data_IF_347884686906
#
_entry.id   IF_347884686906
#
_cell.length_a   1.000
_cell.length_b   1.000
_cell.length_c   1.000
_cell.angle_alpha   90.00
_cell.angle_beta   90.00
_cell.angle_gamma   90.00
#
_symmetry.space_group_name_H-M   'P 1'
#
loop_
_entity.id
_entity.type
_entity.pdbx_description
1 polymer ?
#
# COMPACT_ATOMS: atom_id res chain seq x y z
N UNK A 1 12.88 15.80 -14.96
CA UNK A 1 11.10 15.31 -15.31
C UNK A 1 11.68 13.84 -15.37
N UNK A 2 11.63 13.04 -14.30
CA UNK A 2 11.44 11.78 -14.38
C UNK A 2 11.14 10.71 -15.66
N UNK A 3 11.97 9.95 -16.00
CA UNK A 3 11.70 9.10 -17.34
C UNK A 3 10.45 7.88 -17.08
N UNK A 4 9.60 8.11 -16.89
CA UNK A 4 8.19 7.02 -16.22
C UNK A 4 8.02 5.66 -17.43
N UNK A 5 9.12 5.48 -18.07
CA UNK A 5 8.92 4.62 -19.17
C UNK A 5 9.23 2.67 -18.77
N UNK A 6 9.44 2.67 -17.64
CA UNK A 6 9.06 1.62 -17.08
C UNK A 6 7.83 0.93 -16.17
N UNK A 7 7.13 2.14 -15.55
CA UNK A 7 5.87 2.21 -14.90
C UNK A 7 4.75 2.49 -16.30
N UNK A 8 4.57 2.82 -17.40
CA UNK A 8 3.81 2.72 -18.55
C UNK A 8 3.82 1.02 -19.24
N UNK A 9 5.28 0.40 -19.12
CA UNK A 9 5.00 -0.80 -19.52
C UNK A 9 4.66 -1.82 -18.82
N UNK A 10 4.52 -1.14 -17.39
CA UNK A 10 3.58 -2.75 -16.33
C UNK A 10 2.57 -2.36 -16.82
N UNK A 11 2.27 -0.99 -16.62
CA UNK A 11 1.20 -1.04 -16.80
C UNK A 11 -0.02 -1.38 -17.92
N UNK A 12 0.58 -1.54 -18.99
CA UNK A 12 0.24 -2.15 -20.02
C UNK A 12 0.39 -3.51 -19.67
N UNK A 13 1.15 -4.12 -19.30
CA UNK A 13 1.32 -5.77 -19.05
C UNK A 13 0.33 -5.78 -18.08
N UNK A 14 -0.34 -5.02 -17.45
CA UNK A 14 -1.24 -5.75 -16.44
C UNK A 14 -3.01 -5.76 -17.19
N UNK A 15 -3.12 -4.77 -17.99
CA UNK A 15 -4.06 -4.37 -18.69
C UNK A 15 -4.40 -5.32 -19.59
N UNK A 16 -3.21 -6.01 -20.21
CA UNK A 16 -3.06 -7.13 -21.06
C UNK A 16 -3.87 -8.58 -20.09
N UNK A 17 -3.43 -8.70 -18.73
CA UNK A 17 -4.15 -9.73 -18.26
C UNK A 17 -4.81 -9.82 -17.79
N UNK A 18 -5.89 -8.39 -17.33
CA UNK A 18 -7.44 -8.38 -16.94
C UNK A 18 -7.79 -8.89 -18.37
N UNK A 19 -7.75 -8.85 -19.48
CA UNK A 19 -8.86 -9.33 -20.35
C UNK A 19 -8.79 -10.91 -20.73
N UNK A 20 -8.20 -11.94 -19.71
CA UNK A 20 -8.23 -13.59 -20.00
C UNK A 20 -8.90 -14.31 -18.81
N UNK A 21 -9.85 -13.64 -17.96
CA UNK A 21 -10.27 -14.22 -16.68
C UNK A 21 -11.95 -14.27 -16.73
N UNK A 22 -12.97 -15.05 -17.47
CA UNK A 22 -13.82 -15.13 -16.79
C UNK A 22 -14.40 -16.48 -16.38
N UNK A 23 -14.56 -16.50 -15.60
CA UNK A 23 -14.98 -17.45 -14.47
C UNK A 23 -16.38 -17.87 -14.81
N UNK A 24 -16.43 -19.40 -14.91
CA UNK A 24 -17.80 -20.04 -14.74
C UNK A 24 -18.31 -20.17 -13.42
N UNK A 25 -19.56 -19.87 -13.31
CA UNK A 25 -20.09 -19.92 -11.97
C UNK A 25 -19.91 -21.52 -11.34
N UNK A 26 -19.40 -21.29 -10.50
CA UNK A 26 -18.98 -23.26 -9.61
C UNK A 26 -20.43 -23.21 -8.49
N UNK A 27 -21.15 -23.84 -8.60
CA UNK A 27 -21.91 -24.52 -7.54
C UNK A 27 -21.53 -24.93 -6.16
N UNK A 28 -21.91 -23.53 -5.51
CA UNK A 28 -21.90 -24.02 -3.90
C UNK A 28 -22.55 -24.67 -3.29
N UNK A 29 -22.06 -25.39 -2.44
CA UNK A 29 -22.49 -26.40 -1.22
C UNK A 29 -22.71 -25.19 -0.32
N UNK A 30 -23.93 -24.68 0.63
CA UNK A 30 -24.29 -24.18 1.80
C UNK A 30 -24.18 -25.62 2.90
N UNK A 31 -22.98 -25.17 3.12
CA UNK A 31 -22.30 -25.79 4.87
C UNK A 31 -22.69 -24.44 5.31
N UNK A 32 -23.23 -23.63 6.55
CA UNK A 32 -23.09 -22.63 7.54
C UNK A 32 -21.96 -22.85 8.08
N UNK A 33 -20.86 -21.57 7.32
CA UNK A 33 -19.92 -21.92 8.38
C UNK A 33 -19.69 -21.39 9.32
N UNK A 34 -18.98 -22.54 10.62
CA UNK A 34 -18.96 -22.21 11.98
C UNK A 34 -17.92 -20.72 12.07
N UNK A 35 -18.35 -19.72 13.03
CA UNK A 35 -17.85 -18.37 13.21
C UNK A 35 -16.11 -18.72 13.32
N UNK A 36 -15.21 -18.52 12.46
CA UNK A 36 -13.95 -18.80 12.38
C UNK A 36 -13.16 -17.27 13.02
N UNK A 37 -12.68 -17.75 13.87
CA UNK A 37 -12.17 -16.80 14.87
C UNK A 37 -10.66 -16.24 14.16
N UNK A 38 -10.69 -16.87 12.98
CA UNK A 38 -8.82 -16.76 12.75
C UNK A 38 -8.92 -16.05 11.52
N UNK A 39 -7.97 -15.02 11.30
CA UNK A 39 -7.86 -14.16 10.37
C UNK A 39 -7.29 -14.41 9.67
N UNK A 40 -8.12 -14.69 7.56
CA UNK A 40 -7.30 -14.74 7.15
C UNK A 40 -5.42 -14.12 6.61
N UNK A 41 -4.77 -14.86 5.78
CA UNK A 41 -3.57 -14.46 5.12
C UNK A 41 -3.69 -12.73 5.33
N UNK A 42 -4.63 -12.03 4.89
CA UNK A 42 -4.33 -10.53 4.50
C UNK A 42 -4.94 -10.18 6.04
N UNK A 43 -5.77 -10.34 6.73
CA UNK A 43 -5.88 -10.17 7.64
C UNK A 43 -4.37 -10.14 8.98
N UNK A 44 -3.80 -10.99 8.67
CA UNK A 44 -2.46 -11.68 9.78
C UNK A 44 -1.61 -10.41 8.95
N UNK A 45 -1.33 -10.40 7.48
CA UNK A 45 -0.69 -9.23 6.91
C UNK A 45 -0.43 -7.84 7.20
N UNK A 46 -2.22 -7.30 7.64
CA UNK A 46 -2.39 -5.82 7.87
C UNK A 46 -1.61 -5.77 9.37
N UNK A 47 -2.14 -6.70 10.17
CA UNK A 47 -2.05 -6.94 11.53
C UNK A 47 0.02 -6.65 11.95
N UNK A 48 0.46 -7.35 10.57
CA UNK A 48 2.37 -7.43 10.78
C UNK A 48 2.74 -6.07 10.52
N UNK A 49 2.12 -5.85 9.15
CA UNK A 49 2.46 -4.32 8.53
C UNK A 49 2.54 -3.23 9.46
N UNK A 50 1.11 -3.28 10.66
CA UNK A 50 1.42 -1.99 11.53
C UNK A 50 1.84 -2.60 12.65
N UNK A 51 2.26 -3.60 13.07
CA UNK A 51 3.45 -3.61 13.78
C UNK A 51 4.87 -3.57 13.30
N UNK A 52 4.78 -3.70 12.28
CA UNK A 52 6.58 -3.23 11.35
C UNK A 52 6.22 -1.62 11.47
N UNK A 53 5.68 -0.93 10.61
CA UNK A 53 5.39 0.26 10.73
C UNK A 53 5.35 1.12 11.83
N UNK A 54 5.09 0.74 13.08
CA UNK A 54 5.06 0.95 14.35
C UNK A 54 6.80 1.00 15.14
N UNK A 55 7.25 0.26 14.77
CA UNK A 55 8.85 -0.34 15.25
C UNK A 55 9.65 0.94 13.36
N UNK A 56 9.07 0.74 12.99
CA UNK A 56 10.16 1.72 11.84
C UNK A 56 9.94 3.00 12.04
N UNK A 57 8.84 3.96 12.82
CA UNK A 57 9.31 5.07 12.94
C UNK A 57 9.43 5.43 14.17
N UNK A 58 11.05 5.13 14.64
CA UNK A 58 11.43 5.61 15.92
C UNK A 58 11.27 6.84 16.68
N UNK A 59 11.68 6.71 18.03
CA UNK A 59 11.49 8.01 18.57
C UNK A 59 12.22 8.98 18.70
N UNK A 60 13.42 8.32 18.11
CA UNK A 60 14.41 9.67 17.71
C UNK A 60 14.43 10.23 16.15
N UNK A 61 12.83 10.45 15.68
CA UNK A 61 12.97 10.86 14.58
C UNK A 61 13.23 10.02 13.43
N UNK A 62 14.07 9.17 13.51
CA UNK A 62 14.78 8.50 12.33
C UNK A 62 13.17 7.39 11.69
N UNK A 63 13.82 6.58 10.43
CA UNK A 63 13.15 5.66 9.85
C UNK A 63 13.90 4.54 9.89
N UNK A 64 13.33 3.47 10.29
CA UNK A 64 14.16 2.30 10.26
C UNK A 64 14.02 1.53 8.99
N UNK A 65 15.24 0.87 8.38
CA UNK A 65 15.05 0.56 7.25
C UNK A 65 14.11 -0.47 7.00
N UNK A 66 15.15 -1.39 7.63
CA UNK A 66 14.53 -3.00 7.77
C UNK A 66 13.57 -3.16 8.33
N UNK A 67 12.85 -2.23 9.37
CA UNK A 67 11.35 -2.08 9.57
C UNK A 67 10.39 -2.05 8.40
N UNK A 68 10.91 -0.80 7.89
CA UNK A 68 10.06 -0.31 6.81
C UNK A 68 9.79 -1.17 6.00
N UNK A 69 11.30 -2.24 5.43
CA UNK A 69 10.98 -2.78 4.19
C UNK A 69 10.45 -4.54 5.04
N UNK A 70 10.18 -4.81 6.09
CA UNK A 70 9.59 -6.01 6.34
C UNK A 70 7.85 -5.24 6.48
N UNK A 71 7.73 -4.12 7.19
CA UNK A 71 6.39 -3.17 7.06
C UNK A 71 5.49 -3.19 5.74
N UNK A 72 6.27 -2.77 4.45
CA UNK A 72 6.18 -3.03 3.04
C UNK A 72 6.01 -4.15 2.45
N UNK A 73 7.01 -5.08 2.61
CA UNK A 73 6.75 -6.51 2.15
C UNK A 73 5.50 -7.02 2.52
N UNK A 74 5.05 -7.18 3.93
CA UNK A 74 3.93 -7.75 4.89
C UNK A 74 2.87 -6.97 4.34
N UNK A 75 2.49 -6.23 3.26
CA UNK A 75 1.32 -5.84 2.60
C UNK A 75 0.90 -6.44 1.87
N UNK A 76 1.80 -7.71 1.03
CA UNK A 76 1.89 -7.63 -0.45
C UNK A 76 0.12 -8.38 0.11
N UNK A 77 -0.03 -9.45 0.85
CA UNK A 77 -1.34 -10.60 0.67
C UNK A 77 -2.35 -9.48 0.64
N UNK A 78 -2.70 -8.49 1.39
CA UNK A 78 -3.78 -7.36 1.66
C UNK A 78 -3.94 -6.32 0.42
N UNK A 79 -2.58 -6.12 0.04
CA UNK A 79 -2.71 -5.80 -1.58
C UNK A 79 -3.05 -6.08 -2.99
N UNK A 80 -3.33 -7.47 -2.74
CA UNK A 80 -3.47 -8.30 -3.30
C UNK A 80 -5.21 -8.69 -3.50
N UNK A 81 -5.88 -8.52 -2.19
CA UNK A 81 -7.08 -8.47 -1.69
C UNK A 81 -8.22 -7.15 -2.69
N UNK A 82 -7.19 -6.34 -2.66
CA UNK A 82 -7.92 -4.68 -3.47
C UNK A 82 -7.65 -4.89 -5.22
N UNK A 83 -7.36 -6.14 -5.27
CA UNK A 83 -7.61 -6.58 -6.80
C UNK A 83 -7.08 -5.20 -8.04
N UNK A 84 -6.62 -3.98 -7.90
CA UNK A 84 -6.05 -2.69 -8.34
C UNK A 84 -4.86 -2.90 -8.70
N UNK A 85 -4.08 -4.05 -8.67
CA UNK A 85 -2.52 -4.11 -9.24
C UNK A 85 -1.67 -3.18 -8.35
N UNK A 86 -2.18 -2.50 -7.60
CA UNK A 86 -1.17 -2.02 -6.90
C UNK A 86 0.44 -2.45 -6.27
N UNK A 87 -0.51 -4.33 -5.75
CA UNK A 87 0.77 -5.07 -5.16
C UNK A 87 2.35 -4.99 -6.01
N UNK A 88 1.93 -4.92 -7.33
CA UNK A 88 3.16 -4.97 -8.25
C UNK A 88 3.79 -3.56 -8.50
N UNK A 89 3.20 -2.92 -8.05
CA UNK A 89 4.24 -1.33 -7.80
C UNK A 89 5.00 -1.75 -6.52
N UNK A 90 4.46 -2.01 -5.22
CA UNK A 90 4.69 -2.00 -4.12
C UNK A 90 6.27 -3.16 -4.47
N UNK A 91 6.23 -4.12 -5.12
CA UNK A 91 6.89 -5.39 -5.37
C UNK A 91 8.01 -4.71 -5.79
N UNK A 92 8.02 -3.70 -7.12
CA UNK A 92 9.04 -3.62 -7.37
C UNK A 92 9.82 -2.91 -6.86
N UNK A 93 9.11 -1.78 -5.67
CA UNK A 93 9.98 -1.03 -5.03
C UNK A 93 10.70 -1.79 -3.57
N UNK A 94 10.22 -2.17 -3.37
CA UNK A 94 10.79 -3.50 -2.35
C UNK A 94 11.36 -4.30 -2.81
N UNK A 95 11.88 -4.79 -4.17
CA UNK A 95 12.91 -5.33 -4.43
C UNK A 95 14.35 -4.55 -4.85
N UNK A 96 13.77 -3.38 -5.23
CA UNK A 96 15.07 -1.99 -5.12
C UNK A 96 15.09 -1.95 -3.87
N UNK A 97 14.51 -2.22 -2.60
CA UNK A 97 14.74 -1.49 -1.52
C UNK A 97 16.03 -2.46 -1.06
N UNK A 98 15.53 -4.13 -1.25
CA UNK A 98 16.24 -5.20 -0.70
C UNK A 98 17.50 -5.62 -1.51
N UNK A 99 17.82 -5.01 -2.59
CA UNK A 99 18.68 -4.73 -3.18
C UNK A 99 19.55 -3.95 -2.71
N UNK A 100 19.37 -2.85 -2.63
CA UNK A 100 20.27 -1.56 -2.09
C UNK A 100 20.65 -2.22 -0.39
N UNK A 101 19.52 -2.76 0.65
CA UNK A 101 20.17 -2.84 1.62
C UNK A 101 19.97 -4.38 2.07
N UNK A 102 19.62 -5.44 1.24
CA UNK A 102 19.86 -6.68 1.67
C UNK A 102 21.85 -7.25 1.26
N UNK A 103 22.41 -6.37 0.79
CA UNK A 103 24.01 -6.35 0.16
C UNK A 103 24.71 -6.86 1.41
N UNK A 104 24.16 -6.25 2.50
CA UNK A 104 25.37 -5.78 3.58
C UNK A 104 24.34 -6.79 5.15
N UNK A 105 25.82 -7.55 5.78
CA UNK A 105 25.19 -7.91 6.85
C UNK A 105 25.45 -6.54 8.02
N UNK A 106 25.26 -5.02 7.89
CA UNK A 106 25.21 -4.05 8.31
C UNK A 106 23.48 -4.12 8.49
N UNK A 107 22.78 -4.45 7.54
CA UNK A 107 21.27 -4.15 7.48
C UNK A 107 20.47 -3.19 8.91
N UNK A 108 21.24 -4.12 10.16
CA UNK A 108 20.12 -3.79 11.27
C UNK A 108 20.50 -2.40 11.45
N UNK A 109 21.29 -1.09 10.90
CA UNK A 109 21.85 0.30 11.33
C UNK A 109 21.58 0.81 10.16
N UNK A 110 20.64 0.61 9.14
CA UNK A 110 20.58 1.45 8.03
C UNK A 110 18.88 2.24 8.41
N UNK A 111 19.66 3.39 8.46
CA UNK A 111 18.32 4.48 8.70
C UNK A 111 17.79 5.17 7.09
N UNK A 112 16.68 4.77 6.51
CA UNK A 112 16.05 5.30 4.89
C UNK A 112 16.75 6.84 4.48
N UNK A 113 16.59 7.49 5.93
CA UNK A 113 16.80 9.26 5.89
C UNK A 113 18.33 9.43 5.36
N UNK A 114 19.38 8.34 6.16
CA UNK A 114 20.88 8.70 5.50
C UNK A 114 21.21 7.93 4.39
N UNK A 115 20.49 7.03 4.01
CA UNK A 115 20.30 6.28 2.44
C UNK A 115 19.95 7.49 1.20
N UNK A 116 18.70 7.86 1.47
CA UNK A 116 18.08 8.79 0.71
C UNK A 116 19.25 10.40 0.54
N UNK A 117 19.86 10.36 1.69
CA UNK A 117 20.57 12.17 1.56
C UNK A 117 21.92 11.22 0.89
N UNK A 118 22.60 10.08 1.22
CA UNK A 118 24.06 9.64 0.79
C UNK A 118 22.85 9.79 -1.16
N UNK A 119 22.55 9.35 -1.86
CA UNK A 119 22.24 8.85 -3.34
C UNK A 119 21.70 10.34 -3.70
N UNK A 120 20.88 10.88 -3.04
CA UNK A 120 20.42 12.56 -3.30
C UNK A 120 22.37 13.13 -3.45
N UNK A 121 23.20 13.32 -2.74
CA UNK A 121 24.34 13.71 -2.61
C UNK A 121 25.04 12.98 -4.13
N UNK A 122 24.85 12.33 -4.40
CA UNK A 122 25.66 11.47 -5.72
C UNK A 122 25.03 11.84 -6.89
N UNK A 123 23.87 12.57 -6.52
CA UNK A 123 22.88 12.79 -7.82
C UNK A 123 21.64 11.99 -8.77
N UNK A 124 21.55 10.87 -7.92
CA UNK A 124 20.56 9.64 -7.83
C UNK A 124 19.40 9.62 -7.81
N UNK A 125 19.08 11.04 -7.61
CA UNK A 125 17.22 11.03 -7.33
C UNK A 125 16.57 10.77 -8.43
N UNK A 126 16.97 10.66 -9.43
CA UNK A 126 16.06 10.40 -11.06
C UNK A 126 16.82 9.13 -11.26
N UNK A 127 17.13 8.47 -11.10
CA UNK A 127 17.80 6.79 -11.21
C UNK A 127 16.48 5.91 -10.16
N UNK A 128 15.74 5.51 -11.23
CA UNK A 128 14.48 4.62 -11.32
C UNK A 128 15.26 3.88 -9.98
N UNK A 129 16.26 3.29 -10.42
CA UNK A 129 16.80 1.92 -9.57
C UNK A 129 17.37 2.21 -8.10
N UNK A 130 17.36 3.92 -7.55
CA UNK A 130 17.74 4.28 -6.36
C UNK A 130 16.89 3.67 -5.25
N UNK A 131 17.03 4.42 -4.28
CA UNK A 131 16.60 3.95 -2.74
C UNK A 131 15.71 5.23 -2.81
N UNK A 132 16.08 6.34 -3.25
CA UNK A 132 15.37 8.04 -3.03
C UNK A 132 13.91 7.66 -3.72
N UNK A 133 14.11 7.21 -5.25
CA UNK A 133 13.21 6.79 -5.54
C UNK A 133 12.08 5.89 -5.04
N UNK A 134 12.37 4.29 -4.63
CA UNK A 134 11.97 3.32 -4.80
C UNK A 134 10.81 4.00 -3.20
N UNK A 135 11.66 4.37 -2.12
CA UNK A 135 11.17 4.82 -0.90
C UNK A 135 9.89 6.01 -1.14
N UNK A 136 10.58 6.98 -1.74
CA UNK A 136 9.74 7.89 -2.18
C UNK A 136 8.43 7.05 -2.69
N UNK A 137 7.94 6.50 -3.57
CA UNK A 137 6.87 5.97 -4.51
C UNK A 137 6.06 4.73 -3.80
N UNK A 138 7.12 4.01 -2.82
CA UNK A 138 6.29 3.45 -1.72
C UNK A 138 5.85 4.23 -0.39
N UNK A 139 6.40 5.72 0.00
CA UNK A 139 5.47 6.32 0.53
C UNK A 139 3.80 7.42 0.21
N UNK A 140 4.50 7.36 -1.13
CA UNK A 140 3.15 7.80 -2.26
C UNK A 140 2.16 6.82 -2.05
N UNK A 141 2.40 5.61 -2.06
CA UNK A 141 1.30 4.32 -1.93
C UNK A 141 1.05 4.02 -0.61
N UNK A 142 1.54 4.20 0.02
CA UNK A 142 0.85 4.09 1.58
C UNK A 142 0.56 5.38 1.83
N UNK A 143 0.81 6.34 1.36
CA UNK A 143 -0.65 7.57 1.51
C UNK A 143 -1.89 7.61 1.23
N UNK A 144 -1.89 6.57 -0.48
CA UNK A 144 -3.31 6.26 -0.64
C UNK A 144 -3.69 5.32 0.20
N UNK A 145 -3.44 4.48 0.11
CA UNK A 145 -3.87 3.07 1.72
C UNK A 145 -4.36 4.03 2.49
N UNK A 146 -3.59 4.80 3.36
CA UNK A 146 -3.93 5.51 4.66
C UNK A 146 -5.37 5.91 4.25
N UNK A 147 -5.29 6.86 3.16
CA UNK A 147 -6.50 8.27 3.12
C UNK A 147 -7.29 7.10 2.55
N UNK A 148 -7.22 5.60 1.98
CA UNK A 148 -8.36 4.93 1.49
C UNK A 148 -8.97 4.08 3.07
N UNK A 149 -8.24 4.22 4.00
CA UNK A 149 -8.89 3.04 5.44
C UNK A 149 -8.80 4.19 6.20
N UNK A 150 -8.63 5.36 6.08
CA UNK A 150 -9.57 6.65 6.78
C UNK A 150 -10.61 7.09 6.37
N UNK A 151 -10.89 7.21 4.93
CA UNK A 151 -12.44 7.21 4.35
C UNK A 151 -12.79 6.03 4.76
N UNK A 152 -13.04 4.53 4.90
CA UNK A 152 -13.53 3.38 4.84
C UNK A 152 -14.07 3.79 7.08
N UNK A 153 -12.75 4.29 7.62
CA UNK A 153 -13.47 4.18 9.09
C UNK A 153 -14.19 5.41 9.58
N UNK A 154 -14.05 6.70 8.83
CA UNK A 154 -15.38 7.30 9.00
C UNK A 154 -16.43 7.26 8.38
N UNK A 155 -16.59 5.96 7.68
CA UNK A 155 -18.17 5.54 7.67
C UNK A 155 -18.50 4.92 9.22
N UNK A 156 -19.94 5.47 9.08
CA UNK A 156 -20.63 5.48 10.19
C UNK A 156 -20.65 3.58 10.83
N UNK A 157 -21.72 3.26 9.45
CA UNK A 157 -21.93 1.59 9.03
C UNK A 157 -21.52 1.46 7.43
N UNK A 158 -20.61 0.53 7.29
CA UNK A 158 -19.83 0.03 6.30
C UNK A 158 -21.54 -0.57 5.40
N UNK A 159 -21.93 -1.43 5.89
CA UNK A 159 -23.53 -1.48 5.49
C UNK A 159 -24.28 -0.79 4.67
N UNK A 160 -24.51 0.18 5.41
CA UNK A 160 -25.16 1.63 5.15
C UNK A 160 -24.53 3.22 4.12
N UNK A 161 -23.36 3.11 4.04
CA UNK A 161 -22.73 3.97 3.78
C UNK A 161 -23.01 4.12 1.66
N UNK A 162 -23.98 5.03 1.40
CA UNK A 162 -23.75 5.11 -0.36
C UNK A 162 -22.97 5.19 -0.75
N UNK A 163 -21.75 4.88 -0.68
CA UNK A 163 -20.55 4.97 -1.73
C UNK A 163 -20.00 3.80 -1.60
N UNK A 164 -19.59 3.17 -2.78
CA UNK A 164 -18.75 1.84 -3.57
C UNK A 164 -17.39 1.99 -2.64
N UNK A 165 -16.75 0.78 -2.42
CA UNK A 165 -15.24 0.74 -2.27
C UNK A 165 -14.21 1.69 -3.50
N UNK A 166 -14.90 0.87 -4.42
CA UNK A 166 -14.13 1.47 -6.03
C UNK A 166 -14.66 3.67 -5.49
N UNK A 167 -15.83 3.78 -5.15
CA UNK A 167 -15.72 4.90 -5.34
C UNK A 167 -14.79 5.71 -3.90
N UNK A 168 -14.84 5.46 -3.00
CA UNK A 168 -13.84 5.53 -1.43
C UNK A 168 -12.45 5.23 -1.91
N UNK A 169 -11.85 4.48 -2.93
CA UNK A 169 -10.70 3.95 -3.58
C UNK A 169 -10.38 5.39 -4.67
N UNK A 170 -11.07 5.55 -5.56
CA UNK A 170 -10.81 6.51 -6.42
C UNK A 170 -11.06 8.19 -6.03
N UNK A 171 -12.22 8.63 -5.16
CA UNK A 171 -11.14 9.54 -4.05
C UNK A 171 -10.24 9.86 -3.67
N UNK A 172 -9.71 8.85 -2.74
CA UNK A 172 -8.76 8.23 -2.20
C UNK A 172 -7.47 8.56 -2.99
N UNK A 173 -7.28 8.34 -4.33
CA UNK A 173 -6.11 8.15 -5.29
C UNK A 173 -6.40 9.70 -6.13
N UNK A 174 -7.26 10.69 -5.96
CA UNK A 174 -7.47 11.61 -6.62
C UNK A 174 -7.19 12.54 -5.59
N UNK A 175 -6.97 12.45 -4.23
CA UNK A 175 -6.29 13.36 -3.27
C UNK A 175 -5.29 13.15 -2.84
N UNK A 176 -4.45 11.97 -3.28
CA UNK A 176 -3.14 11.49 -3.16
C UNK A 176 -2.30 11.19 -4.19
N UNK A 177 -2.31 10.04 -4.71
CA UNK A 177 -1.34 9.85 -5.90
C UNK A 177 -1.24 10.33 -6.89
N UNK A 178 -2.77 10.49 -7.23
CA UNK A 178 -2.90 11.35 -9.03
C UNK A 178 -2.26 12.42 -9.36
N UNK A 179 -1.70 13.39 -8.23
CA UNK A 179 -0.93 14.41 -8.35
C UNK A 179 0.48 14.21 -8.79
N UNK A 180 0.95 12.97 -8.57
CA UNK A 180 2.28 12.49 -8.96
C UNK A 180 2.51 11.95 -10.53
N UNK A 181 1.20 11.22 -10.81
CA UNK A 181 0.75 10.24 -12.43
C UNK A 181 0.84 11.69 -13.48
N UNK A 182 1.62 11.60 -14.43
CA UNK A 182 1.33 12.10 -15.60
C UNK A 182 -0.35 11.89 -16.39
N UNK A 183 -0.65 12.79 -16.69
CA UNK A 183 -1.42 12.51 -17.62
C UNK A 183 -1.53 11.51 -18.77
N UNK A 184 -0.85 10.70 -18.91
CA UNK A 184 -0.87 9.19 -19.75
C UNK A 184 -1.45 8.06 -18.18
N UNK A 185 -1.08 8.41 -17.47
CA UNK A 185 -0.96 7.83 -16.62
C UNK A 185 -2.09 7.21 -16.01
N UNK A 186 -2.65 8.42 -15.70
CA UNK A 186 -3.79 8.76 -15.04
C UNK A 186 -5.11 7.53 -14.99
N UNK A 187 -5.19 7.43 -16.61
CA UNK A 187 -6.49 6.67 -17.09
C UNK A 187 -6.22 5.25 -16.94
N UNK A 188 -4.82 4.42 -16.83
CA UNK A 188 -4.68 3.85 -16.77
C UNK A 188 -5.19 3.40 -15.11
N UNK A 189 -4.46 4.00 -13.90
CA UNK A 189 -4.77 3.65 -12.78
C UNK A 189 -6.13 3.87 -12.51
N UNK A 190 -6.71 4.34 -12.75
CA UNK A 190 -8.07 4.95 -12.48
C UNK A 190 -9.16 3.20 -13.95
N UNK A 191 -8.89 2.84 -14.26
CA UNK A 191 -9.54 1.63 -14.84
C UNK A 191 -8.87 0.52 -13.86
N UNK A 192 -7.52 0.48 -13.38
CA UNK A 192 -7.59 -0.52 -12.14
C UNK A 192 -8.34 -0.43 -11.30
N UNK A 193 -8.89 1.03 -11.02
CA UNK A 193 -9.42 0.87 -9.87
C UNK A 193 -10.46 0.32 -9.65
N UNK A 194 -11.37 0.75 -11.10
CA UNK A 194 -12.84 -0.03 -10.93
C UNK A 194 -12.55 -1.85 -11.27
N UNK A 195 -11.56 -2.38 -10.64
CA UNK A 195 -11.89 -3.64 -10.37
C UNK A 195 -11.32 -3.64 -8.97
N UNK A 196 -11.78 -3.02 -8.14
CA UNK A 196 -11.60 -3.06 -6.61
C UNK A 196 -13.00 -4.27 -6.44
N UNK A 197 -12.87 -5.02 -5.27
CA UNK A 197 -13.85 -5.63 -4.92
C UNK A 197 -15.00 -4.37 -4.09
N UNK A 198 -16.19 -5.59 -3.63
CA UNK A 198 -16.94 -4.85 -3.06
C UNK A 198 -16.68 -5.02 -1.44
N UNK A 199 -17.26 -4.21 -0.56
CA UNK A 199 -17.01 -3.96 0.65
C UNK A 199 -17.19 -5.31 1.61
N UNK A 200 -17.88 -6.10 1.29
CA UNK A 200 -18.14 -7.45 1.76
C UNK A 200 -17.82 -8.05 1.49
N UNK A 201 -16.72 -8.30 0.15
CA UNK A 201 -15.94 -9.11 -0.07
C UNK A 201 -14.22 -8.99 0.38
N UNK A 202 -14.31 -7.18 0.58
CA UNK A 202 -13.00 -7.33 1.09
C UNK A 202 -13.34 -7.50 2.51
N UNK A 203 -13.60 -7.20 3.60
CA UNK A 203 -13.81 -7.65 4.93
C UNK A 203 -13.55 -9.47 5.26
N UNK A 204 -14.29 -10.35 3.94
CA UNK A 204 -14.14 -11.15 3.71
C UNK A 204 -12.46 -12.05 3.82
N UNK A 205 -12.39 -11.31 2.94
CA UNK A 205 -10.67 -11.54 2.59
C UNK A 205 -9.63 -11.02 3.53
N UNK A 206 -9.88 -10.10 4.73
CA UNK A 206 -9.33 -10.23 5.90
C UNK A 206 -10.21 -11.23 6.89
N UNK A 207 -11.09 -11.84 6.84
CA UNK A 207 -11.57 -13.01 7.91
C UNK A 207 -12.02 -12.29 8.90
N UNK A 208 -12.80 -10.99 8.18
CA UNK A 208 -13.73 -10.01 8.91
C UNK A 208 -15.06 -10.45 8.69
N UNK A 209 -16.63 -10.77 9.85
CA UNK A 209 -17.63 -11.07 9.45
C UNK A 209 -18.18 -9.77 9.35
N UNK A 210 -19.05 -9.44 8.16
CA UNK A 210 -19.85 -7.93 7.85
C UNK A 210 -20.02 -6.97 9.68
N UNK A 211 -20.62 -7.82 10.56
CA UNK A 211 -21.37 -7.79 11.94
C UNK A 211 -20.11 -7.29 12.60
N UNK A 212 -18.55 -7.64 12.88
CA UNK A 212 -17.56 -7.12 13.00
C UNK A 212 -17.03 -6.04 12.69
N UNK A 213 -17.21 -5.21 11.89
CA UNK A 213 -16.81 -4.03 11.68
C UNK A 213 -16.97 -3.07 12.56
N UNK A 214 -18.10 -2.68 13.59
CA UNK A 214 -17.96 -1.83 14.79
C UNK A 214 -16.65 -3.00 16.11
N UNK A 215 -16.34 -3.49 15.50
CA UNK A 215 -15.54 -3.80 16.86
C UNK A 215 -14.24 -3.90 16.51
N UNK A 216 -13.79 -5.40 15.89
CA UNK A 216 -12.41 -5.99 15.77
C UNK A 216 -11.58 -5.64 14.48
N UNK A 217 -12.33 -5.43 13.34
CA UNK A 217 -11.86 -4.85 11.96
C UNK A 217 -11.74 -3.57 12.05
N UNK A 218 -12.49 -2.23 12.52
CA UNK A 218 -12.51 -0.90 12.97
C UNK A 218 -11.05 -0.99 13.92
N UNK A 219 -11.25 -1.63 14.34
CA UNK A 219 -9.57 -1.31 15.92
C UNK A 219 -8.48 -1.49 15.11
N UNK A 220 -8.28 -2.80 14.41
CA UNK A 220 -7.12 -3.23 13.36
C UNK A 220 -6.58 -2.37 12.31
N UNK A 221 -7.92 -1.46 11.44
CA UNK A 221 -7.64 -0.84 10.55
C UNK A 221 -7.35 0.33 11.36
N UNK A 222 -7.66 0.97 12.43
CA UNK A 222 -7.25 2.32 12.58
C UNK A 222 -5.43 2.26 13.84
N UNK A 223 -5.29 1.35 13.94
CA UNK A 223 -4.10 0.82 14.60
C UNK A 223 -3.00 0.91 13.63
N UNK A 224 -3.67 0.25 12.17
CA UNK A 224 -2.71 0.32 11.04
C UNK A 224 -2.49 1.68 10.70
N UNK A 225 -3.90 2.40 10.32
CA UNK A 225 -3.74 4.00 9.89
C UNK A 225 -2.39 4.78 10.88
N UNK A 226 -2.91 4.70 11.96
CA UNK A 226 -2.21 5.08 12.86
C UNK A 226 -0.36 4.93 12.95
N UNK A 227 -0.10 3.58 12.82
CA UNK A 227 1.44 3.45 12.29
C UNK A 227 1.69 3.50 11.00
N UNK A 228 1.29 3.68 9.98
CA UNK A 228 1.23 4.52 8.24
C UNK A 228 1.43 5.83 8.86
N UNK A 229 0.63 6.66 9.53
CA UNK A 229 1.13 7.94 9.26
C UNK A 229 1.99 8.63 10.00
N UNK A 230 2.48 7.43 11.04
CA UNK A 230 3.79 7.76 11.89
C UNK A 230 5.04 7.63 10.75
N UNK A 231 4.94 6.38 10.33
CA UNK A 231 6.17 6.36 8.93
C UNK A 231 5.96 7.45 7.88
N UNK A 232 4.91 8.05 7.49
CA UNK A 232 4.75 8.97 6.48
C UNK A 232 4.76 10.35 6.79
N UNK A 233 4.87 10.82 8.33
CA UNK A 233 5.54 11.90 8.82
C UNK A 233 6.99 11.99 8.45
N UNK A 234 7.73 10.82 8.85
CA UNK A 234 9.23 10.32 9.44
C UNK A 234 9.45 10.98 7.38
N UNK A 235 8.84 9.86 6.61
CA UNK A 235 9.03 10.10 5.41
C UNK A 235 9.05 11.51 4.51
N UNK A 236 8.21 12.28 4.73
CA UNK A 236 7.68 13.49 4.55
C UNK A 236 9.34 14.35 5.16
N UNK A 237 9.42 14.29 6.15
CA UNK A 237 10.66 15.11 6.64
C UNK A 237 11.79 14.68 6.29
N UNK A 238 12.14 13.69 5.52
CA UNK A 238 13.20 12.97 4.66
C UNK A 238 13.31 13.51 3.48
N UNK A 239 11.71 14.11 2.65
CA UNK A 239 11.84 14.30 1.84
C UNK A 239 11.83 15.98 1.22
N UNK A 240 11.48 16.76 2.84
CA UNK A 240 11.45 17.86 2.62
C UNK A 240 12.20 19.00 2.27
N UNK A 241 13.58 18.62 2.29
CA UNK A 241 14.85 19.14 1.71
C UNK A 241 14.69 18.86 0.28
N UNK A 242 13.92 18.50 -0.34
CA UNK A 242 14.43 18.34 -1.73
C UNK A 242 13.41 18.72 -2.60
N UNK A 243 12.36 19.03 -2.13
CA UNK A 243 11.10 19.85 -2.36
C UNK A 243 10.18 18.02 -3.18
N UNK A 244 10.10 17.64 -2.27
CA UNK A 244 9.18 16.03 -3.05
C UNK A 244 8.46 16.24 -1.91
N UNK A 245 6.90 16.15 -2.46
CA UNK A 245 5.71 15.81 -1.83
C UNK A 245 5.40 14.51 -1.86
N UNK A 246 4.79 13.87 -0.95
CA UNK A 246 3.97 12.75 -0.38
C UNK A 246 2.91 12.42 -0.55
#
# INVERSE_FOLDING_TARGET
MTNFSGLTDELGFMLAKAEIATPEPEKAETSEPEPSQQLTAAGEALNASATWFRAAARDDGALDGRAFLEATSALTPWLDSLGCGITSMVNVNVAKLETRFGADDAFDEIEVGAAVADEASRGAKDDDDSVFVAALWNARILSLIGRLLESVLACADLATDPRTLCEIITASYEDTLARHHNWAVRPAAKALLLMTPDRADLLADFGYEVFEWNTRARSDFAEFVAAVEACLGRLAAIYAPYDEAI
#
